data_IF_534168122200
#
_entry.id   IF_534168122200
#
_cell.length_a   1.000
_cell.length_b   1.000
_cell.length_c   1.000
_cell.angle_alpha   90.00
_cell.angle_beta   90.00
_cell.angle_gamma   90.00
#
_symmetry.space_group_name_H-M   'P 1'
#
loop_
_entity.id
_entity.type
_entity.pdbx_description
1 polymer ?
#
# COMPACT_ATOMS: atom_id res chain seq x y z
N UNK A 1 7.88 19.08 -18.74
CA UNK A 1 8.11 19.52 -17.35
C UNK A 1 7.04 19.61 -16.36
N UNK A 2 5.80 19.77 -17.30
CA UNK A 2 4.70 19.38 -16.05
C UNK A 2 4.48 18.34 -15.38
N UNK A 3 5.05 16.97 -15.52
CA UNK A 3 4.65 15.84 -14.41
C UNK A 3 5.36 16.45 -13.30
N UNK A 4 6.35 16.87 -13.55
CA UNK A 4 7.17 17.05 -12.48
C UNK A 4 6.27 17.88 -11.28
N UNK A 5 5.69 19.14 -11.22
CA UNK A 5 5.16 19.84 -10.72
C UNK A 5 4.00 19.57 -9.72
N UNK A 6 3.02 18.45 -11.11
CA UNK A 6 1.94 17.73 -10.67
C UNK A 6 1.87 16.73 -9.75
N UNK A 7 3.11 15.87 -9.42
CA UNK A 7 3.64 14.94 -8.73
C UNK A 7 4.21 15.34 -6.95
N UNK A 8 4.75 16.87 -7.48
CA UNK A 8 5.02 17.37 -6.11
C UNK A 8 4.00 17.90 -5.41
N UNK A 9 3.02 18.23 -5.81
CA UNK A 9 1.87 18.65 -5.12
C UNK A 9 0.84 17.90 -4.46
N UNK A 10 0.77 16.32 -5.34
CA UNK A 10 0.59 14.96 -4.39
C UNK A 10 1.11 14.63 -3.19
N UNK A 11 2.56 14.40 -3.57
CA UNK A 11 3.70 14.46 -2.09
C UNK A 11 2.86 15.13 -1.01
N UNK A 12 2.58 16.39 -1.75
CA UNK A 12 2.68 17.35 -0.40
C UNK A 12 0.91 17.15 0.03
N UNK A 13 0.23 17.05 -0.25
CA UNK A 13 -1.66 16.46 0.00
C UNK A 13 -1.23 15.38 1.05
N UNK A 14 -0.72 14.52 0.31
CA UNK A 14 -0.39 13.10 1.41
C UNK A 14 0.12 12.94 2.40
N UNK A 15 1.28 13.94 2.85
CA UNK A 15 2.02 14.49 3.62
C UNK A 15 1.41 15.25 4.78
N UNK A 16 0.68 16.18 4.39
CA UNK A 16 -0.70 16.68 5.08
C UNK A 16 -1.66 16.11 5.87
N UNK A 17 -2.47 15.00 4.87
CA UNK A 17 -3.02 13.56 5.16
C UNK A 17 -2.31 13.45 6.74
N UNK A 18 -1.55 12.69 6.51
CA UNK A 18 -0.17 11.50 7.25
C UNK A 18 0.20 12.32 8.24
N UNK A 19 0.34 13.85 8.13
CA UNK A 19 0.50 14.24 9.62
C UNK A 19 -0.30 14.66 10.70
N UNK A 20 -1.50 14.74 9.80
CA UNK A 20 -2.77 14.67 10.82
C UNK A 20 -3.60 13.16 11.43
N UNK A 21 -3.29 12.09 10.89
CA UNK A 21 -3.68 11.11 11.03
C UNK A 21 -2.64 9.73 11.78
N UNK A 22 -1.51 10.35 11.65
CA UNK A 22 -0.39 9.99 12.38
C UNK A 22 0.73 11.04 12.87
N UNK A 23 0.60 11.89 13.18
CA UNK A 23 1.49 12.85 13.82
C UNK A 23 3.04 12.65 14.73
N UNK A 24 2.83 11.28 14.94
CA UNK A 24 4.35 10.23 15.51
C UNK A 24 5.24 9.99 14.02
N UNK A 25 4.87 10.42 13.05
CA UNK A 25 5.24 9.17 11.44
C UNK A 25 5.78 10.13 11.40
N UNK A 26 7.04 10.36 11.33
CA UNK A 26 8.40 11.24 11.10
C UNK A 26 8.33 10.65 9.43
N UNK A 27 7.86 11.40 8.68
CA UNK A 27 8.22 11.39 6.98
C UNK A 27 9.51 11.46 6.61
N UNK A 28 10.64 10.28 6.30
CA UNK A 28 11.88 10.58 5.77
C UNK A 28 11.52 11.05 4.25
N UNK A 29 11.68 12.68 4.13
CA UNK A 29 11.19 13.46 2.53
C UNK A 29 12.53 13.21 1.91
N UNK A 30 13.03 12.04 1.86
CA UNK A 30 14.56 11.23 1.31
C UNK A 30 13.94 10.18 0.09
N UNK A 31 14.50 10.98 -0.81
CA UNK A 31 13.18 10.41 -2.71
C UNK A 31 14.55 9.10 -3.01
N UNK A 32 13.67 8.16 -1.72
CA UNK A 32 13.68 6.87 -1.66
C UNK A 32 13.05 5.85 -2.78
N UNK A 33 13.09 5.23 -3.81
CA UNK A 33 12.26 4.23 -4.15
C UNK A 33 12.53 2.76 -3.75
N UNK A 34 11.72 2.05 -3.35
CA UNK A 34 11.75 0.61 -2.87
C UNK A 34 10.31 0.31 -3.08
N UNK A 35 10.36 -1.00 -2.06
CA UNK A 35 9.23 -2.11 -2.50
C UNK A 35 9.07 -2.58 -0.66
N UNK A 36 7.93 -3.23 -0.19
CA UNK A 36 7.57 -3.56 1.14
C UNK A 36 6.19 -4.50 1.46
N UNK A 37 5.91 -4.95 2.52
CA UNK A 37 4.78 -5.48 2.93
C UNK A 37 4.29 -4.30 3.21
N UNK A 38 3.05 -4.25 3.03
CA UNK A 38 2.01 -2.67 3.97
C UNK A 38 1.75 -3.41 5.00
N UNK A 39 2.25 -2.21 6.80
CA UNK A 39 1.40 -2.65 7.59
C UNK A 39 0.16 -1.67 7.83
N UNK A 40 -0.10 -0.79 7.27
CA UNK A 40 -1.24 -0.23 7.37
C UNK A 40 -1.42 0.76 6.14
N UNK A 41 -2.79 0.01 5.61
CA UNK A 41 -3.77 1.11 4.34
C UNK A 41 -4.75 1.89 4.92
N UNK A 42 -4.62 3.22 4.12
CA UNK A 42 -5.20 4.21 4.04
C UNK A 42 -5.98 4.76 3.14
N UNK A 43 -7.38 4.86 3.10
CA UNK A 43 -8.01 5.67 2.53
C UNK A 43 -7.84 7.15 2.33
N UNK A 44 -7.93 8.06 1.42
CA UNK A 44 -7.78 9.44 2.21
C UNK A 44 -9.00 10.22 0.84
N UNK A 45 -9.53 11.09 1.24
CA UNK A 45 -9.92 12.32 0.31
C UNK A 45 -9.94 13.22 0.54
N UNK A 46 -9.62 14.08 -0.38
CA UNK A 46 -8.49 15.29 -0.21
C UNK A 46 -10.21 16.39 -0.48
N UNK A 47 -10.09 17.63 0.09
CA UNK A 47 -11.23 18.37 -0.14
C UNK A 47 -11.22 18.80 -2.00
N UNK A 48 -10.03 18.70 -2.03
CA UNK A 48 -9.93 19.04 -3.70
C UNK A 48 -10.22 17.85 -4.73
N UNK A 49 -11.45 17.15 -4.08
CA UNK A 49 -11.64 16.12 -4.93
C UNK A 49 -10.47 14.84 -5.33
N UNK A 50 -9.57 14.61 -5.16
CA UNK A 50 -9.00 13.62 -4.85
C UNK A 50 -8.62 12.51 -3.99
N UNK A 51 -8.47 11.44 -4.50
CA UNK A 51 -8.08 10.10 -3.40
C UNK A 51 -7.37 9.55 -3.41
N UNK A 52 -6.79 9.04 -2.33
CA UNK A 52 -5.35 8.40 -2.18
C UNK A 52 -5.98 7.13 -1.60
N UNK A 53 -5.12 6.05 -2.20
CA UNK A 53 -4.85 5.00 -1.04
C UNK A 53 -3.02 5.36 -1.21
N UNK A 54 -3.09 5.51 0.61
CA UNK A 54 -1.73 5.60 1.21
C UNK A 54 -1.65 4.52 1.83
N UNK A 55 -0.24 3.67 2.34
CA UNK A 55 0.39 3.02 2.81
C UNK A 55 0.64 3.14 3.22
N UNK A 56 1.21 2.38 4.53
CA UNK A 56 2.53 2.62 5.87
C UNK A 56 3.28 1.41 5.32
N UNK A 57 4.61 1.43 5.67
CA UNK A 57 5.22 -0.30 4.96
C UNK A 57 5.96 -0.61 6.13
N UNK A 58 6.04 -1.66 6.49
CA UNK A 58 6.37 -2.23 7.44
C UNK A 58 7.99 -2.20 8.04
N UNK A 59 8.02 -2.01 8.84
CA UNK A 59 9.41 -2.03 9.86
C UNK A 59 10.76 -1.19 9.23
N UNK A 60 10.05 -0.34 7.87
CA UNK A 60 11.20 0.67 7.33
C UNK A 60 10.19 1.94 7.79
N UNK A 61 9.23 2.41 8.76
CA UNK A 61 9.20 3.80 8.75
C UNK A 61 8.84 4.66 7.53
N UNK A 62 8.89 3.70 6.35
CA UNK A 62 8.19 4.97 5.11
C UNK A 62 6.71 4.47 4.63
N UNK A 63 6.09 5.28 3.84
CA UNK A 63 5.07 5.24 3.29
C UNK A 63 4.75 5.12 1.79
N UNK A 64 4.26 5.03 1.05
CA UNK A 64 3.92 4.76 -0.14
C UNK A 64 2.29 5.37 -0.50
N UNK A 65 2.27 5.68 -1.63
CA UNK A 65 0.72 6.37 -2.16
C UNK A 65 0.43 5.85 -3.41
N UNK A 66 -1.03 5.98 -3.80
CA UNK A 66 -1.02 5.66 -5.53
C UNK A 66 -2.73 6.61 -5.42
N UNK A 67 -2.86 7.38 -6.46
CA UNK A 67 -3.98 7.93 -6.86
C UNK A 67 -5.18 6.64 -7.37
N UNK A 68 -6.65 6.99 -6.79
CA UNK A 68 -7.41 6.31 -6.90
C UNK A 68 -8.79 6.83 -7.21
N UNK A 69 -9.71 5.74 -7.49
CA UNK A 69 -10.68 6.50 -8.12
C UNK A 69 -12.00 5.66 -7.23
N UNK A 70 -13.06 6.02 -6.83
CA UNK A 70 -14.15 5.76 -6.43
C UNK A 70 -14.73 4.26 -6.92
N UNK A 71 -14.79 3.86 -8.05
CA UNK A 71 -14.49 2.35 -8.66
C UNK A 71 -13.51 1.48 -8.32
N UNK A 72 -12.40 2.12 -8.11
CA UNK A 72 -11.54 1.38 -7.72
C UNK A 72 -11.46 1.11 -6.23
N UNK A 73 -12.00 1.77 -5.65
CA UNK A 73 -12.45 1.68 -4.21
C UNK A 73 -13.02 0.47 -4.00
N UNK A 74 -14.13 0.66 -4.77
CA UNK A 74 -15.41 -0.51 -4.99
C UNK A 74 -14.28 -1.67 -5.40
N UNK A 75 -13.88 -1.74 -6.19
CA UNK A 75 -13.31 -3.10 -7.19
C UNK A 75 -11.91 -3.43 -6.03
N UNK A 76 -11.55 -2.89 -5.56
CA UNK A 76 -9.76 -3.61 -4.61
C UNK A 76 -9.85 -3.36 -3.09
N UNK A 77 -11.24 -2.49 -2.69
CA UNK A 77 -10.80 -2.10 -1.01
C UNK A 77 -10.69 -3.50 -0.64
N UNK A 78 -11.93 -4.02 -0.54
CA UNK A 78 -12.12 -5.76 -0.23
C UNK A 78 -10.96 -6.24 -0.06
N UNK A 79 -10.55 -6.85 -1.40
CA UNK A 79 -9.17 -7.47 -1.67
C UNK A 79 -8.05 -6.99 -0.69
N UNK A 80 -7.50 -5.69 -0.52
CA UNK A 80 -6.29 -4.77 -0.01
C UNK A 80 -6.92 -5.57 1.33
N UNK A 81 -8.17 -5.60 1.63
CA UNK A 81 -8.46 -5.36 3.30
C UNK A 81 -8.53 -6.92 4.01
N UNK A 82 -8.64 -7.71 2.89
CA UNK A 82 -8.89 -8.99 3.51
C UNK A 82 -8.33 -10.00 2.99
N UNK A 83 -7.10 -9.38 2.33
CA UNK A 83 -5.92 -10.72 2.45
C UNK A 83 -4.67 -10.31 2.90
N UNK A 84 -4.15 -11.81 3.44
CA UNK A 84 -3.54 -11.85 4.57
C UNK A 84 -1.84 -11.05 4.26
N UNK A 85 -1.29 -10.93 3.24
CA UNK A 85 -0.50 -9.71 3.20
C UNK A 85 -0.47 -8.87 1.57
N UNK A 86 -0.73 -7.37 2.01
CA UNK A 86 -0.01 -6.19 0.54
C UNK A 86 1.25 -6.24 0.39
N UNK A 87 1.49 -6.39 -0.52
CA UNK A 87 3.01 -5.74 -1.40
C UNK A 87 2.79 -4.26 -2.50
N UNK A 88 4.10 -3.78 -2.13
CA UNK A 88 4.56 -2.53 -3.11
C UNK A 88 5.40 -1.97 -3.16
N UNK A 89 5.50 -1.21 -4.37
CA UNK A 89 6.75 -1.14 -5.14
C UNK A 89 6.26 0.50 -5.13
N UNK A 90 7.42 1.50 -4.85
CA UNK A 90 7.48 2.73 -5.14
C UNK A 90 8.83 3.50 -5.48
N UNK A 91 7.91 4.48 -6.38
CA UNK A 91 9.12 5.34 -7.16
C UNK A 91 9.96 6.31 -6.23
N UNK A 92 10.90 7.24 -6.78
CA UNK A 92 11.24 8.16 -5.55
C UNK A 92 10.90 9.50 -5.13
N UNK A 93 9.13 9.20 -6.04
CA UNK A 93 8.28 10.54 -5.30
C UNK A 93 7.82 9.32 -4.19
N UNK A 94 7.50 8.48 -3.74
CA UNK A 94 6.28 7.41 -2.90
C UNK A 94 5.20 7.15 -3.59
N UNK A 95 5.45 7.16 -5.27
CA UNK A 95 3.95 6.64 -5.56
C UNK A 95 3.60 5.54 -5.62
N UNK A 96 3.24 4.75 -5.87
CA UNK A 96 3.04 3.22 -5.94
C UNK A 96 3.05 3.09 -7.52
N UNK A 97 4.38 2.52 -8.22
CA UNK A 97 4.21 1.72 -9.84
C UNK A 97 3.84 0.57 -9.35
N UNK A 98 3.56 -0.17 -8.79
CA UNK A 98 3.32 -1.67 -8.55
C UNK A 98 2.56 -1.80 -7.43
N UNK A 99 1.56 -2.90 -7.21
CA UNK A 99 1.32 -4.43 -5.62
C UNK A 99 0.34 -5.22 -6.32
N UNK A 100 0.63 -5.94 -5.20
CA UNK A 100 0.20 -7.62 -5.35
C UNK A 100 -0.66 -7.58 -3.52
N UNK A 101 -1.45 -8.86 -3.60
CA UNK A 101 -1.68 -9.31 -2.73
C UNK A 101 -1.84 -10.37 -2.55
N UNK A 102 -1.08 -11.10 -1.29
CA UNK A 102 -0.69 -12.11 -1.38
C UNK A 102 -2.72 -13.13 -0.39
N UNK A 103 -3.21 -14.09 -0.92
CA UNK A 103 -4.31 -15.00 -0.61
C UNK A 103 -3.53 -16.08 -0.38
N UNK A 104 -3.88 -16.51 1.02
CA UNK A 104 -3.50 -17.70 1.40
C UNK A 104 -4.59 -18.53 1.23
N UNK A 105 -4.26 -19.80 -0.02
CA UNK A 105 -4.92 -20.96 0.01
C UNK A 105 -4.58 -21.85 0.84
N UNK A 106 -5.49 -22.51 1.17
CA UNK A 106 -5.93 -23.87 1.82
C UNK A 106 -5.23 -24.79 0.67
N UNK A 107 -4.19 -25.14 0.81
CA UNK A 107 -3.78 -26.48 -0.18
C UNK A 107 -3.75 -27.84 0.42
N UNK A 108 -5.31 -28.27 0.29
CA UNK A 108 -5.56 -29.56 1.12
C UNK A 108 -4.93 -30.86 0.67
N UNK A 109 -3.67 -30.69 -1.12
CA UNK A 109 -3.10 -31.90 -1.51
C UNK A 109 -2.11 -32.25 -0.26
N UNK A 110 -1.64 -30.96 0.48
CA UNK A 110 -0.30 -31.44 1.00
C UNK A 110 -0.47 -32.43 2.13
N UNK A 111 -1.83 -32.38 2.98
CA UNK A 111 -2.39 -32.93 3.99
C UNK A 111 -2.25 -34.65 3.85
N UNK A 112 -2.63 -34.98 2.34
CA UNK A 112 -2.89 -36.54 2.30
C UNK A 112 -1.19 -37.48 2.30
N UNK A 113 -0.26 -36.84 2.47
CA UNK A 113 0.82 -37.43 2.47
C UNK A 113 1.47 -38.24 3.58
N UNK A 114 1.05 -37.37 4.71
CA UNK A 114 1.20 -37.96 6.21
C UNK A 114 0.49 -39.02 6.71
N UNK A 115 -0.29 -40.11 5.89
CA UNK A 115 -1.18 -40.90 6.77
C UNK A 115 -0.83 -42.06 5.55
N UNK A 116 0.56 -42.55 5.51
CA UNK A 116 0.84 -43.91 4.76
C UNK A 116 2.37 -44.33 5.31
N UNK A 117 2.52 -44.58 6.40
CA UNK A 117 3.46 -45.87 6.94
C UNK A 117 3.27 -46.05 8.25
N UNK A 118 2.79 -46.45 8.96
CA UNK A 118 2.83 -47.56 9.81
C UNK A 118 2.34 -48.94 9.48
N UNK A 119 3.37 -49.59 9.15
CA UNK A 119 3.10 -51.25 9.47
C UNK A 119 5.04 -51.53 9.25
#
# INVERSE_FOLDING_TARGET
MEENQTEVSYLEEVSEILSKLRPQFRMDRGCKTGNGKVGESIFAFSPKGRYYWVVIVCGTGSFAYKHITPEWIEIYSNLILLSSEVFVEWNINHYITNWAVEQDKICEFYLKEEKVRAV
#
